data_IF_856256870926
#
_entry.id   IF_856256870926
#
_cell.length_a   1.000
_cell.length_b   1.000
_cell.length_c   1.000
_cell.angle_alpha   90.00
_cell.angle_beta   90.00
_cell.angle_gamma   90.00
#
_symmetry.space_group_name_H-M   'P 1'
#
loop_
_entity.id
_entity.type
_entity.pdbx_description
1 polymer ?
#
# COMPACT_ATOMS: atom_id res chain seq x y z
N UNK A 1 -17.25 28.45 48.86
CA UNK A 1 -17.88 27.14 48.58
C UNK A 1 -17.20 26.84 46.96
N UNK A 2 -15.97 25.46 47.38
CA UNK A 2 -15.62 24.76 46.40
C UNK A 2 -16.30 23.97 45.90
N UNK A 3 -16.91 23.88 44.73
CA UNK A 3 -17.40 22.52 43.52
C UNK A 3 -15.78 21.94 43.51
N UNK A 4 -15.29 20.46 44.19
CA UNK A 4 -14.46 19.64 43.86
C UNK A 4 -15.39 18.35 42.27
N UNK A 5 -14.86 18.78 41.14
CA UNK A 5 -15.21 18.12 40.19
C UNK A 5 -14.55 16.71 40.52
N UNK A 6 -15.33 15.19 40.97
CA UNK A 6 -14.87 14.37 40.48
C UNK A 6 -14.66 13.73 39.44
N UNK A 7 -12.95 13.77 39.07
CA UNK A 7 -12.70 12.80 37.79
C UNK A 7 -13.40 11.29 37.75
N UNK A 8 -14.43 11.25 36.39
CA UNK A 8 -14.61 9.62 36.34
C UNK A 8 -13.05 9.03 35.74
N UNK A 9 -12.80 7.84 36.04
CA UNK A 9 -11.49 7.26 35.93
C UNK A 9 -12.05 6.47 34.31
N UNK A 10 -10.68 7.05 33.67
CA UNK A 10 -10.57 6.79 32.24
C UNK A 10 -10.53 5.35 31.81
N UNK A 11 -11.76 4.36 31.19
CA UNK A 11 -11.55 3.15 30.78
C UNK A 11 -10.03 3.19 29.98
N UNK A 12 -8.90 2.67 30.18
CA UNK A 12 -8.10 2.75 29.19
C UNK A 12 -8.35 1.41 28.85
N UNK A 13 -8.89 0.82 28.10
CA UNK A 13 -9.41 -0.81 27.34
C UNK A 13 -7.98 -0.99 26.83
N UNK A 14 -6.96 -1.47 27.22
CA UNK A 14 -5.58 -2.00 26.66
C UNK A 14 -6.37 -2.99 25.82
N UNK A 15 -5.84 -2.60 24.38
CA UNK A 15 -6.09 -3.48 23.65
C UNK A 15 -4.86 -4.69 23.43
N UNK A 16 -4.70 -4.82 24.71
CA UNK A 16 -3.31 -5.89 24.76
C UNK A 16 -3.77 -7.25 25.57
N UNK A 17 -4.01 -8.79 24.40
CA UNK A 17 -3.86 -10.20 24.80
C UNK A 17 -5.44 -10.31 24.38
N UNK A 18 -5.54 -10.70 23.05
CA UNK A 18 -6.05 -12.31 22.56
C UNK A 18 -5.40 -12.74 23.12
N UNK A 19 -5.04 -13.56 23.74
CA UNK A 19 -4.39 -14.88 24.18
C UNK A 19 -4.92 -15.72 22.77
N UNK A 20 -4.17 -16.41 21.85
CA UNK A 20 -3.70 -16.86 20.99
C UNK A 20 -4.28 -18.77 21.77
N UNK A 21 -5.65 -18.76 22.27
CA UNK A 21 -5.89 -20.28 22.37
C UNK A 21 -6.35 -20.25 21.04
N UNK A 22 -5.65 -21.21 20.38
CA UNK A 22 -5.33 -22.09 18.83
C UNK A 22 -7.15 -22.09 18.78
N UNK A 23 -7.64 -21.50 18.12
CA UNK A 23 -9.51 -21.87 17.61
C UNK A 23 -8.90 -23.04 16.61
N UNK A 24 -9.66 -23.71 16.81
CA UNK A 24 -9.70 -25.21 15.76
C UNK A 24 -10.78 -24.68 15.03
N UNK A 25 -10.08 -24.40 13.49
CA UNK A 25 -11.40 -24.38 12.99
C UNK A 25 -11.39 -25.40 12.07
N UNK A 26 -12.76 -26.25 12.99
CA UNK A 26 -13.37 -26.99 12.13
C UNK A 26 -13.81 -26.93 10.90
N UNK A 27 -13.91 -27.54 9.45
CA UNK A 27 -14.41 -27.81 8.69
C UNK A 27 -15.85 -28.62 9.16
N UNK A 28 -17.09 -27.31 8.86
CA UNK A 28 -18.07 -28.11 9.20
C UNK A 28 -18.64 -29.24 7.73
N UNK A 29 -19.31 -29.69 7.73
CA UNK A 29 -19.67 -30.38 6.66
C UNK A 29 -21.34 -29.92 5.89
N UNK A 30 -21.87 -28.76 5.75
CA UNK A 30 -23.15 -28.56 5.53
C UNK A 30 -23.92 -29.56 4.73
N UNK A 31 -25.24 -29.61 4.79
CA UNK A 31 -26.01 -30.16 4.30
C UNK A 31 -26.34 -29.41 2.72
N UNK A 32 -26.84 -29.91 1.77
CA UNK A 32 -27.34 -29.77 0.31
C UNK A 32 -28.69 -28.19 0.38
N UNK A 33 -29.20 -28.70 1.73
CA UNK A 33 -29.85 -27.54 2.00
C UNK A 33 -29.40 -26.00 2.67
N UNK A 34 -28.60 -26.27 3.83
CA UNK A 34 -27.89 -25.24 4.15
C UNK A 34 -26.67 -24.58 2.95
N UNK A 35 -26.06 -25.32 2.57
CA UNK A 35 -25.52 -24.99 1.24
C UNK A 35 -26.58 -23.78 0.58
N UNK A 36 -27.21 -24.46 0.15
CA UNK A 36 -28.52 -23.36 -0.87
C UNK A 36 -29.17 -22.45 -0.03
N UNK A 37 -29.30 -22.43 1.39
CA UNK A 37 -29.82 -21.29 1.93
C UNK A 37 -28.99 -19.86 1.64
N UNK A 38 -27.69 -20.43 2.02
CA UNK A 38 -26.74 -19.44 2.09
C UNK A 38 -26.54 -18.39 0.74
N UNK A 39 -26.59 -19.76 -0.01
CA UNK A 39 -26.04 -19.28 -1.61
C UNK A 39 -26.87 -18.67 -2.02
N UNK A 40 -28.52 -18.75 -1.89
CA UNK A 40 -30.09 -17.86 -1.55
C UNK A 40 -29.61 -16.27 -1.27
N UNK A 41 -28.96 -16.46 0.30
CA UNK A 41 -29.20 -15.61 0.81
C UNK A 41 -27.77 -14.51 0.44
N UNK A 42 -26.80 -14.82 -0.16
CA UNK A 42 -25.43 -14.21 -0.74
C UNK A 42 -26.76 -13.21 -1.59
N UNK A 43 -27.11 -14.33 -2.67
CA UNK A 43 -27.30 -13.70 -4.11
C UNK A 43 -28.66 -12.34 -3.74
N UNK A 44 -29.44 -12.64 -3.17
CA UNK A 44 -30.92 -11.67 -2.46
C UNK A 44 -29.73 -10.75 -1.98
N UNK A 45 -28.90 -10.37 -0.86
CA UNK A 45 -28.02 -8.80 -0.43
C UNK A 45 -27.01 -8.56 -1.47
N UNK A 46 -26.72 -9.15 -2.80
CA UNK A 46 -26.08 -8.80 -3.84
C UNK A 46 -26.59 -7.87 -4.59
N UNK A 47 -27.81 -8.61 -4.93
CA UNK A 47 -29.50 -8.11 -5.94
C UNK A 47 -29.71 -6.37 -5.08
N UNK A 48 -30.21 -7.01 -4.08
CA UNK A 48 -30.68 -5.55 -3.22
C UNK A 48 -30.27 -4.51 -2.74
N UNK A 49 -28.34 -4.94 -2.74
CA UNK A 49 -27.51 -3.85 -2.32
C UNK A 49 -26.93 -3.41 -3.29
N UNK A 50 -27.31 -3.64 -4.35
CA UNK A 50 -26.58 -3.32 -6.01
C UNK A 50 -24.93 -3.63 -5.85
N UNK A 51 -24.20 -5.00 -4.81
CA UNK A 51 -23.19 -5.40 -4.78
C UNK A 51 -22.33 -5.78 -5.95
N UNK A 52 -21.29 -5.27 -6.23
CA UNK A 52 -20.33 -6.46 -7.12
C UNK A 52 -20.62 -8.05 -6.71
N UNK A 53 -20.49 -8.96 -7.91
CA UNK A 53 -20.10 -10.34 -7.20
C UNK A 53 -19.04 -10.50 -6.83
N UNK A 54 -17.95 -9.62 -6.91
CA UNK A 54 -16.69 -9.76 -6.28
C UNK A 54 -16.56 -9.54 -4.76
N UNK A 55 -17.49 -9.06 -4.52
CA UNK A 55 -17.08 -9.07 -3.00
C UNK A 55 -17.48 -10.17 -2.11
N UNK A 56 -17.95 -11.09 -2.51
CA UNK A 56 -18.32 -12.43 -2.12
C UNK A 56 -16.28 -13.02 -1.94
N UNK A 57 -15.53 -12.47 -3.02
CA UNK A 57 -14.17 -13.31 -2.59
C UNK A 57 -13.22 -12.67 -2.12
N UNK A 58 -13.76 -11.27 -1.43
CA UNK A 58 -13.29 -10.15 -0.58
C UNK A 58 -12.30 -10.77 0.65
N UNK A 59 -11.28 -10.78 1.08
CA UNK A 59 -10.81 -11.51 2.25
C UNK A 59 -11.59 -11.29 3.94
N UNK A 60 -11.57 -9.39 4.09
CA UNK A 60 -12.70 -9.27 4.79
C UNK A 60 -13.68 -9.74 5.16
N UNK A 61 -14.54 -10.23 4.25
CA UNK A 61 -15.83 -10.90 4.09
C UNK A 61 -15.95 -12.25 5.15
N UNK A 62 -15.04 -13.06 4.73
CA UNK A 62 -14.68 -14.32 5.66
C UNK A 62 -14.17 -14.00 7.30
N UNK A 63 -13.85 -13.02 7.29
CA UNK A 63 -13.23 -12.42 8.78
C UNK A 63 -14.51 -12.00 9.56
N UNK A 64 -15.02 -11.33 8.62
CA UNK A 64 -16.44 -10.48 9.30
C UNK A 64 -17.26 -11.71 10.00
N UNK A 65 -17.70 -12.33 9.00
CA UNK A 65 -18.89 -13.83 9.23
C UNK A 65 -18.38 -14.33 10.49
N UNK A 66 -16.97 -14.70 10.31
CA UNK A 66 -16.08 -15.64 11.54
C UNK A 66 -16.48 -14.87 12.64
N UNK A 67 -15.90 -13.29 12.64
CA UNK A 67 -16.35 -12.70 14.31
C UNK A 67 -17.82 -13.05 14.15
N UNK A 68 -18.73 -12.88 13.55
CA UNK A 68 -20.29 -13.09 13.84
C UNK A 68 -20.87 -14.54 14.53
N UNK A 69 -20.11 -15.25 13.59
CA UNK A 69 -20.07 -17.02 13.74
C UNK A 69 -19.72 -17.09 15.71
N UNK A 70 -18.54 -16.52 15.78
CA UNK A 70 -18.11 -16.52 17.09
C UNK A 70 -18.60 -15.73 17.97
N UNK A 71 -19.30 -14.92 17.91
CA UNK A 71 -20.48 -14.06 18.89
C UNK A 71 -21.59 -14.86 19.26
N UNK A 72 -21.94 -15.07 17.44
CA UNK A 72 -23.43 -16.02 17.83
C UNK A 72 -22.93 -17.36 18.99
N UNK A 73 -21.76 -18.21 18.79
CA UNK A 73 -21.33 -19.09 19.21
C UNK A 73 -21.51 -19.27 20.77
N UNK A 74 -21.42 -17.54 21.03
CA UNK A 74 -20.67 -17.11 22.64
C UNK A 74 -21.95 -16.91 23.37
N UNK A 75 -22.87 -16.30 22.34
CA UNK A 75 -24.08 -15.43 23.74
C UNK A 75 -25.18 -15.84 22.90
N UNK A 76 -25.47 -17.39 21.76
CA UNK A 76 -26.52 -17.14 21.38
C UNK A 76 -27.64 -16.72 20.24
N UNK A 77 -28.42 -16.39 20.05
CA UNK A 77 -29.25 -15.55 19.32
C UNK A 77 -29.18 -14.29 19.50
N UNK A 78 -28.41 -13.61 18.83
CA UNK A 78 -28.24 -11.86 19.23
C UNK A 78 -28.86 -11.19 17.90
N UNK A 79 -29.85 -10.26 17.99
CA UNK A 79 -30.19 -9.33 17.65
C UNK A 79 -29.46 -8.36 16.61
N UNK A 80 -29.14 -8.72 15.58
CA UNK A 80 -27.98 -8.24 14.52
C UNK A 80 -27.91 -7.07 14.76
N UNK A 81 -29.28 -5.91 14.59
CA UNK A 81 -29.24 -4.86 14.38
C UNK A 81 -28.86 -4.02 15.90
N UNK A 82 -28.58 -4.71 16.88
CA UNK A 82 -27.63 -4.24 18.48
C UNK A 82 -25.95 -3.95 17.94
N UNK A 83 -25.59 -5.30 17.23
CA UNK A 83 -24.37 -5.55 16.99
C UNK A 83 -23.57 -4.46 15.43
N UNK A 84 -24.24 -4.30 14.52
CA UNK A 84 -23.89 -3.38 13.68
C UNK A 84 -23.45 -2.28 13.86
N UNK A 85 -23.15 -1.56 13.78
CA UNK A 85 -22.26 0.13 13.77
C UNK A 85 -22.88 0.53 12.81
N UNK A 86 -23.35 2.26 13.08
CA UNK A 86 -24.41 2.68 11.80
C UNK A 86 -23.08 3.25 11.18
N UNK A 87 -23.53 3.43 9.70
CA UNK A 87 -22.37 3.90 8.63
C UNK A 87 -21.82 5.22 9.26
N UNK A 88 -21.85 6.37 9.99
CA UNK A 88 -21.32 7.56 10.59
C UNK A 88 -20.55 6.77 11.69
N UNK A 89 -20.65 5.74 12.65
CA UNK A 89 -19.78 5.13 13.22
C UNK A 89 -18.42 4.61 12.84
N UNK A 90 -18.76 3.60 11.50
CA UNK A 90 -17.76 2.85 10.59
C UNK A 90 -16.97 4.19 10.08
N UNK A 91 -17.75 5.62 10.03
CA UNK A 91 -17.20 6.53 8.94
C UNK A 91 -16.13 7.02 9.98
N UNK A 92 -16.40 7.45 11.14
CA UNK A 92 -15.21 8.25 11.70
C UNK A 92 -14.33 7.20 12.67
N UNK A 93 -14.44 6.08 13.08
CA UNK A 93 -13.79 5.05 13.47
C UNK A 93 -12.48 4.42 12.11
N UNK A 94 -12.99 4.55 11.22
CA UNK A 94 -12.10 4.47 9.59
C UNK A 94 -11.23 5.69 9.53
N UNK A 95 -11.14 6.71 10.25
CA UNK A 95 -10.67 7.67 10.10
C UNK A 95 -9.33 7.93 11.45
N UNK A 96 -10.14 7.42 11.90
CA UNK A 96 -9.24 7.22 13.52
C UNK A 96 -8.30 5.95 13.06
N UNK A 97 -8.38 5.28 12.74
CA UNK A 97 -8.16 4.15 11.91
C UNK A 97 -6.58 4.27 11.19
N UNK A 98 -6.91 5.02 10.11
CA UNK A 98 -6.18 5.28 9.04
C UNK A 98 -5.31 6.42 9.57
N UNK A 99 -5.47 7.45 10.70
CA UNK A 99 -4.59 8.40 11.75
C UNK A 99 -4.06 7.55 11.82
N UNK A 100 -3.99 6.76 12.82
CA UNK A 100 -3.37 5.47 13.75
C UNK A 100 -2.19 4.83 12.82
N UNK A 101 -2.54 4.35 11.16
CA UNK A 101 -2.02 3.68 10.41
C UNK A 101 -0.69 4.52 9.77
N UNK A 102 -1.00 6.01 9.32
CA UNK A 102 -0.37 6.93 8.91
C UNK A 102 0.56 7.25 9.86
N UNK A 103 0.19 7.21 11.08
CA UNK A 103 1.26 7.52 11.72
C UNK A 103 2.12 6.82 12.24
N UNK A 104 2.10 5.63 11.93
CA UNK A 104 3.25 4.56 12.44
C UNK A 104 4.10 4.77 10.50
N UNK A 105 3.26 4.56 9.68
CA UNK A 105 3.90 4.90 8.51
C UNK A 105 4.89 5.93 8.22
N UNK A 106 4.78 7.11 9.19
CA UNK A 106 5.39 8.38 9.04
C UNK A 106 7.26 7.49 10.19
N UNK A 107 6.93 7.12 10.75
CA UNK A 107 8.15 6.74 11.61
C UNK A 107 9.12 5.89 10.64
N UNK A 108 8.63 5.15 10.15
CA UNK A 108 9.45 4.37 9.00
C UNK A 108 9.50 5.13 7.71
N UNK A 109 8.93 5.51 7.02
CA UNK A 109 9.05 6.86 5.80
C UNK A 109 10.88 7.84 6.60
N UNK A 110 10.64 7.97 7.71
CA UNK A 110 12.05 9.14 7.91
C UNK A 110 12.98 8.02 7.70
N UNK A 111 13.13 6.67 8.16
CA UNK A 111 14.57 5.82 8.12
C UNK A 111 14.64 5.63 6.29
N UNK A 112 13.40 5.63 5.66
CA UNK A 112 13.59 5.02 4.64
C UNK A 112 13.86 6.52 3.48
N UNK A 113 13.51 7.43 3.58
CA UNK A 113 13.97 8.48 2.79
C UNK A 113 15.31 8.89 3.02
N UNK A 114 16.37 8.59 4.12
CA UNK A 114 17.57 8.76 4.51
C UNK A 114 18.37 7.46 3.81
N UNK A 115 17.91 6.12 3.73
CA UNK A 115 18.54 5.26 3.15
C UNK A 115 18.30 5.30 1.25
N UNK A 116 17.17 6.08 1.02
CA UNK A 116 16.87 6.58 -0.66
C UNK A 116 16.02 4.81 -1.05
N UNK A 117 15.53 4.45 -0.29
CA UNK A 117 14.76 3.48 -0.53
C UNK A 117 13.10 3.56 -1.08
N UNK A 118 12.78 4.91 -0.72
CA UNK A 118 11.53 5.26 -0.88
C UNK A 118 11.55 5.92 -1.86
N UNK A 119 10.56 4.96 -2.89
CA UNK A 119 10.21 5.99 -4.09
C UNK A 119 8.42 6.23 -3.94
N UNK A 120 8.20 7.34 -5.00
CA UNK A 120 7.14 7.69 -5.37
C UNK A 120 6.51 7.56 -6.92
N UNK A 121 5.47 7.48 -7.28
CA UNK A 121 4.67 7.49 -8.06
C UNK A 121 3.43 8.32 -8.32
N UNK A 122 3.35 9.43 -8.80
CA UNK A 122 2.27 9.96 -8.65
C UNK A 122 1.42 9.57 -10.29
N UNK A 123 0.13 9.57 -9.92
CA UNK A 123 -1.04 9.05 -11.06
C UNK A 123 -1.57 10.36 -11.17
N UNK A 124 -1.91 11.15 -12.14
CA UNK A 124 -2.87 12.25 -12.04
C UNK A 124 -3.53 11.82 -13.60
N UNK A 125 -5.25 11.37 -13.28
CA UNK A 125 -5.94 10.92 -14.42
C UNK A 125 -7.27 12.22 -14.93
N UNK A 126 -7.76 12.46 -15.23
CA UNK A 126 -9.23 13.00 -15.74
C UNK A 126 -10.10 11.82 -15.74
N UNK A 127 -11.48 12.24 -14.48
CA UNK A 127 -12.59 11.10 -15.33
C UNK A 127 -13.19 11.93 -15.90
N UNK A 128 -13.54 12.25 -17.20
CA UNK A 128 -14.31 12.79 -18.32
C UNK A 128 -16.20 12.64 -18.14
N UNK A 129 -16.31 11.51 -17.24
CA UNK A 129 -17.72 11.59 -17.09
C UNK A 129 -18.23 12.39 -15.64
N UNK A 130 -17.22 12.74 -14.65
CA UNK A 130 -17.89 13.66 -13.82
C UNK A 130 -16.63 14.93 -13.78
N UNK A 131 -16.23 15.03 -14.79
CA UNK A 131 -15.08 16.54 -15.24
C UNK A 131 -14.45 16.78 -13.96
N UNK A 132 -13.50 15.48 -13.32
CA UNK A 132 -12.98 16.08 -12.68
C UNK A 132 -11.68 15.27 -12.28
N UNK A 133 -10.37 15.77 -12.04
CA UNK A 133 -9.29 15.29 -12.33
C UNK A 133 -8.59 14.82 -10.74
N UNK A 134 -7.80 13.58 -10.66
CA UNK A 134 -7.55 12.91 -9.63
C UNK A 134 -5.92 12.63 -9.61
N UNK A 135 -5.44 13.02 -8.04
CA UNK A 135 -4.32 12.80 -7.81
C UNK A 135 -4.26 11.56 -7.04
N UNK A 136 -3.50 10.46 -7.70
CA UNK A 136 -3.27 9.51 -6.69
C UNK A 136 -1.47 9.26 -6.29
N UNK A 137 -0.98 9.34 -5.35
CA UNK A 137 0.32 9.08 -5.03
C UNK A 137 0.46 7.44 -3.81
N UNK A 138 1.20 7.09 -4.95
CA UNK A 138 1.80 5.45 -4.29
C UNK A 138 2.73 5.87 -4.10
N UNK A 139 3.31 4.73 -2.97
CA UNK A 139 4.95 4.98 -3.03
C UNK A 139 5.27 3.28 -2.76
N UNK A 140 6.86 3.37 -2.95
CA UNK A 140 6.85 2.23 -3.30
C UNK A 140 8.39 2.10 -2.32
N UNK A 141 8.54 0.60 -1.63
CA UNK A 141 9.84 0.38 -0.54
C UNK A 141 10.52 -0.41 -1.18
N UNK A 142 11.99 -0.76 -0.76
CA UNK A 142 13.15 -1.74 -0.55
C UNK A 142 13.43 -1.70 0.74
N UNK A 143 13.44 -2.83 1.51
CA UNK A 143 12.90 -2.95 2.62
C UNK A 143 14.68 -3.52 2.95
N UNK A 144 15.29 -3.55 3.88
CA UNK A 144 16.80 -4.24 4.10
C UNK A 144 16.61 -5.48 3.72
N UNK A 145 15.86 -6.07 3.67
CA UNK A 145 15.62 -7.73 3.18
C UNK A 145 15.28 -7.97 2.24
N UNK A 146 15.36 -7.09 1.13
CA UNK A 146 14.87 -6.56 -0.41
C UNK A 146 14.05 -7.08 -0.81
N UNK A 147 12.25 -7.04 -0.07
CA UNK A 147 11.38 -7.09 0.49
C UNK A 147 10.89 -5.62 -0.24
N UNK A 148 9.77 -5.78 -1.54
CA UNK A 148 9.36 -4.95 -2.07
C UNK A 148 7.74 -4.46 -1.18
N UNK A 149 7.57 -3.42 -1.24
CA UNK A 149 6.43 -3.08 -1.06
C UNK A 149 5.56 -2.00 -1.59
N UNK A 150 4.54 -2.06 -1.22
CA UNK A 150 3.91 -0.95 -2.17
C UNK A 150 2.14 -0.43 -1.62
N UNK A 151 2.54 0.82 -1.36
CA UNK A 151 1.33 1.43 -0.36
C UNK A 151 0.59 2.61 -1.16
N UNK A 152 -0.82 2.83 -1.09
CA UNK A 152 -1.39 3.85 -2.00
C UNK A 152 -1.50 5.17 -0.73
N UNK A 153 -0.81 6.17 -0.65
CA UNK A 153 -0.91 7.15 0.43
C UNK A 153 -1.64 7.98 0.05
N UNK A 154 -2.34 8.31 -0.61
CA UNK A 154 -3.21 8.98 -1.17
C UNK A 154 -4.19 9.18 -2.46
N UNK A 155 -5.63 9.30 -2.39
CA UNK A 155 -6.12 9.29 -3.51
C UNK A 155 -7.23 10.89 -2.73
N UNK A 156 -7.18 12.27 -4.07
CA UNK A 156 -8.03 12.68 -4.03
C UNK A 156 -8.43 13.54 -5.45
N UNK A 157 -9.19 14.10 -5.14
CA UNK A 157 -9.77 15.05 -6.25
C UNK A 157 -8.62 16.18 -6.43
N UNK A 158 -8.27 16.28 -7.38
CA UNK A 158 -6.72 17.25 -8.21
C UNK A 158 -7.87 18.78 -8.14
N UNK A 159 -7.54 19.85 -7.00
CA UNK A 159 -8.15 21.07 -7.10
C UNK A 159 -7.66 22.13 -7.76
N UNK A 160 -5.91 22.04 -7.98
CA UNK A 160 -5.90 23.19 -8.75
C UNK A 160 -6.33 23.60 -9.98
N UNK A 161 -5.47 24.73 -10.37
CA UNK A 161 -6.80 25.65 -11.69
C UNK A 161 -6.20 25.06 -12.53
N UNK A 162 -5.00 24.52 -12.94
CA UNK A 162 -4.68 23.67 -14.14
C UNK A 162 -3.58 22.69 -13.49
N UNK A 163 -3.68 21.67 -14.73
CA UNK A 163 -1.95 20.42 -14.48
C UNK A 163 -0.69 21.12 -15.04
N UNK A 164 -0.64 22.28 -14.22
CA UNK A 164 1.05 22.89 -14.73
C UNK A 164 1.91 22.74 -13.86
N UNK A 165 3.03 22.12 -13.71
CA UNK A 165 4.08 21.84 -13.20
C UNK A 165 3.78 22.18 -11.52
N UNK A 166 3.78 23.46 -11.42
CA UNK A 166 4.23 24.01 -10.02
C UNK A 166 2.98 23.89 -9.72
N UNK A 167 1.37 23.51 -9.65
CA UNK A 167 0.33 23.07 -8.96
C UNK A 167 0.37 21.54 -9.32
N UNK A 168 1.11 20.79 -9.37
CA UNK A 168 1.23 19.31 -9.63
C UNK A 168 1.91 19.01 -8.09
N UNK A 169 3.28 20.39 -8.37
CA UNK A 169 4.17 19.92 -6.92
C UNK A 169 3.06 20.60 -5.81
N UNK A 170 2.70 21.48 -6.33
CA UNK A 170 1.66 22.09 -4.77
C UNK A 170 1.08 20.94 -4.44
N UNK A 171 0.26 20.16 -5.17
CA UNK A 171 -0.84 19.42 -4.96
C UNK A 171 0.16 18.29 -4.66
N UNK A 172 1.13 17.64 -4.69
CA UNK A 172 1.98 16.53 -4.38
C UNK A 172 2.31 17.05 -2.75
N UNK A 173 3.57 18.11 -2.55
CA UNK A 173 3.45 18.59 -1.03
C UNK A 173 2.52 18.51 0.18
N UNK A 174 1.45 19.11 -0.37
CA UNK A 174 0.21 19.29 0.22
C UNK A 174 -0.37 18.03 0.61
N UNK A 175 -0.39 17.11 -0.62
CA UNK A 175 -0.53 15.57 0.41
C UNK A 175 0.70 14.39 0.76
N UNK A 176 1.51 14.90 0.92
CA UNK A 176 2.70 14.14 1.49
C UNK A 176 3.19 14.67 2.84
N UNK A 177 2.87 15.85 3.02
CA UNK A 177 3.05 17.15 4.36
C UNK A 177 2.22 16.16 5.09
N UNK A 178 0.87 15.61 4.70
CA UNK A 178 0.15 14.21 5.58
C UNK A 178 0.73 13.08 6.16
N UNK A 179 2.62 13.37 6.06
CA UNK A 179 3.24 11.84 5.75
C UNK A 179 4.28 12.39 6.54
N UNK A 180 4.87 13.37 6.60
CA UNK A 180 5.86 13.96 7.11
C UNK A 180 7.02 14.07 5.90
N UNK A 181 6.73 13.39 4.96
CA UNK A 181 7.42 13.70 3.41
C UNK A 181 8.19 14.38 3.03
N UNK A 182 9.32 14.62 2.68
CA UNK A 182 10.07 15.58 2.03
C UNK A 182 10.01 15.52 0.48
N UNK A 183 9.42 16.05 -0.49
CA UNK A 183 9.95 15.78 -1.78
C UNK A 183 10.94 15.70 -2.54
N UNK A 184 11.73 16.64 -1.63
CA UNK A 184 13.35 16.82 -2.51
C UNK A 184 14.07 15.50 -1.92
N UNK A 185 13.53 15.05 -1.09
CA UNK A 185 14.72 13.88 -0.45
C UNK A 185 13.99 12.21 -0.94
N UNK A 186 13.32 12.50 -2.13
CA UNK A 186 12.15 11.12 -2.07
C UNK A 186 12.47 11.26 -3.64
N UNK A 187 12.92 9.77 -4.18
CA UNK A 187 12.96 9.19 -5.71
C UNK A 187 11.42 9.56 -6.38
N UNK A 188 11.13 10.17 -7.39
CA UNK A 188 9.76 10.23 -8.25
C UNK A 188 9.73 9.28 -9.60
N UNK A 189 9.05 8.74 -9.64
CA UNK A 189 8.83 8.05 -11.11
C UNK A 189 7.25 8.51 -11.27
N UNK A 190 7.15 9.17 -12.08
CA UNK A 190 5.83 9.98 -13.39
C UNK A 190 6.03 9.40 -14.72
N UNK A 191 4.76 9.42 -14.67
CA UNK A 191 4.51 9.44 -16.34
C UNK A 191 5.15 10.50 -17.44
N UNK A 192 5.23 10.55 -18.41
CA UNK A 192 5.72 11.86 -18.98
C UNK A 192 5.09 13.08 -18.90
N UNK A 193 4.21 12.89 -19.09
CA UNK A 193 3.26 13.62 -19.02
C UNK A 193 3.24 14.09 -17.71
N UNK A 194 3.55 13.96 -16.58
CA UNK A 194 4.20 14.38 -15.27
C UNK A 194 5.58 14.66 -14.73
N UNK A 195 6.33 14.21 -15.74
CA UNK A 195 7.95 14.43 -15.82
C UNK A 195 8.41 15.56 -16.04
N UNK A 196 8.20 16.10 -17.44
CA UNK A 196 8.39 17.27 -17.52
C UNK A 196 8.02 18.38 -16.27
N UNK A 197 7.04 17.96 -15.09
CA UNK A 197 6.86 18.59 -14.81
C UNK A 197 7.31 18.91 -12.94
N UNK A 198 8.28 17.45 -12.77
CA UNK A 198 9.01 17.40 -11.52
C UNK A 198 10.60 17.36 -11.57
N UNK A 199 11.20 17.44 -12.79
CA UNK A 199 12.37 17.42 -13.05
C UNK A 199 13.42 18.48 -12.62
N UNK A 200 12.67 19.42 -12.12
CA UNK A 200 13.58 20.86 -11.75
C UNK A 200 14.10 20.94 -10.33
N UNK A 201 13.60 19.60 -9.49
CA UNK A 201 14.51 19.56 -7.84
C UNK A 201 14.32 18.38 -7.48
N UNK A 202 14.35 17.47 -7.98
CA UNK A 202 14.18 15.43 -7.67
C UNK A 202 14.78 14.67 -8.84
N UNK A 203 14.91 13.57 -7.90
CA UNK A 203 15.68 12.48 -9.31
C UNK A 203 14.50 11.76 -9.32
N UNK A 204 13.96 12.35 -11.32
CA UNK A 204 12.71 12.05 -11.55
C UNK A 204 12.71 11.46 -12.98
N UNK A 205 12.25 9.87 -12.86
CA UNK A 205 12.67 9.44 -13.92
C UNK A 205 11.06 8.49 -14.73
N UNK A 206 11.26 8.42 -15.89
CA UNK A 206 9.97 8.87 -16.70
C UNK A 206 9.18 7.07 -16.38
N UNK A 207 8.36 6.67 -16.54
CA UNK A 207 7.75 5.12 -16.44
C UNK A 207 8.43 5.18 -17.70
N UNK A 208 8.71 3.63 -17.67
CA UNK A 208 8.85 2.70 -19.01
C UNK A 208 7.64 2.18 -19.97
N UNK A 209 6.22 2.29 -19.42
CA UNK A 209 4.95 2.36 -20.12
C UNK A 209 4.81 3.39 -20.98
N UNK A 210 4.81 4.65 -20.42
CA UNK A 210 5.30 5.66 -21.10
C UNK A 210 6.06 6.04 -22.48
N UNK A 211 7.43 5.45 -22.63
CA UNK A 211 8.36 5.05 -23.61
C UNK A 211 7.56 4.22 -24.18
N UNK A 212 7.16 2.94 -23.75
CA UNK A 212 6.52 2.52 -25.04
C UNK A 212 5.19 2.91 -25.12
N UNK A 213 4.43 3.61 -25.04
CA UNK A 213 2.77 4.11 -25.48
C UNK A 213 3.66 5.28 -26.33
N UNK A 214 4.66 6.30 -26.22
CA UNK A 214 5.09 7.12 -27.04
C UNK A 214 5.91 6.93 -28.36
N UNK A 215 6.63 6.00 -28.10
CA UNK A 215 7.11 4.89 -29.23
C UNK A 215 6.03 4.22 -30.38
N UNK A 216 4.27 3.51 -29.86
CA UNK A 216 4.08 3.34 -30.42
C UNK A 216 2.93 4.26 -31.08
N UNK A 217 2.14 5.47 -30.59
CA UNK A 217 2.01 6.33 -31.22
C UNK A 217 2.81 6.94 -31.91
N UNK A 218 3.95 7.38 -31.77
CA UNK A 218 5.17 8.09 -33.28
C UNK A 218 4.55 7.15 -33.91
N UNK A 219 5.34 5.91 -34.05
CA UNK A 219 5.11 5.35 -35.32
C UNK A 219 3.29 4.84 -36.03
N UNK A 220 2.51 5.45 -35.37
CA UNK A 220 1.27 5.18 -36.03
C UNK A 220 0.71 6.70 -37.02
N UNK A 221 1.30 7.36 -36.17
CA UNK A 221 1.20 8.55 -36.92
C UNK A 221 1.84 9.07 -38.33
N UNK A 222 3.39 8.62 -37.78
CA UNK A 222 4.17 8.60 -39.00
C UNK A 222 4.25 7.95 -40.12
N UNK A 223 2.94 7.01 -40.33
CA UNK A 223 2.62 6.22 -41.07
C UNK A 223 1.95 7.26 -42.17
N UNK A 224 2.38 7.87 -43.21
CA UNK A 224 1.88 8.67 -44.04
C UNK A 224 1.73 7.76 -45.19
N UNK A 225 0.46 7.61 -45.65
CA UNK A 225 -0.28 6.49 -46.64
C UNK A 225 0.00 6.49 -47.55
N UNK A 226 1.22 6.86 -47.95
CA UNK A 226 1.92 7.28 -49.44
C UNK A 226 3.64 6.08 -49.05
N UNK A 227 3.54 4.68 -49.81
CA UNK A 227 4.78 3.93 -50.13
C UNK A 227 4.25 3.08 -48.97
N UNK A 228 3.79 1.99 -49.04
CA UNK A 228 4.12 0.87 -47.87
C UNK A 228 4.97 0.06 -48.32
N UNK A 229 6.51 0.10 -47.86
CA UNK A 229 7.84 -0.79 -48.13
C UNK A 229 7.44 -2.12 -47.74
N UNK A 230 7.22 -3.20 -48.61
CA UNK A 230 7.38 -4.55 -48.52
C UNK A 230 8.38 -4.80 -47.22
N UNK A 231 8.13 -4.63 -45.85
CA UNK A 231 8.98 -5.26 -44.95
C UNK A 231 9.35 -6.44 -44.90
N UNK A 232 10.28 -6.95 -45.68
CA UNK A 232 10.75 -8.67 -45.88
C UNK A 232 11.30 -8.81 -44.30
N UNK A 233 10.75 -9.60 -43.15
CA UNK A 233 11.29 -9.52 -42.26
C UNK A 233 12.58 -11.18 -42.67
N UNK A 234 13.86 -10.42 -42.47
CA UNK A 234 14.77 -10.96 -42.62
C UNK A 234 15.13 -11.59 -41.24
N UNK A 235 14.63 -12.99 -41.12
CA UNK A 235 14.74 -13.82 -39.93
C UNK A 235 15.66 -14.56 -39.82
N UNK A 236 17.42 -13.46 -39.59
CA UNK A 236 18.27 -14.11 -39.16
C UNK A 236 19.23 -13.49 -38.76
N UNK A 237 19.25 -13.23 -36.38
CA UNK A 237 20.31 -13.66 -36.19
C UNK A 237 20.11 -14.53 -35.30
N UNK A 238 21.28 -15.36 -35.66
CA UNK A 238 21.77 -16.72 -34.58
C UNK A 238 21.59 -16.51 -33.37
N UNK A 239 20.96 -17.20 -32.82
CA UNK A 239 20.80 -17.58 -30.83
C UNK A 239 21.95 -18.27 -30.14
N UNK A 240 23.57 -18.10 -30.34
CA UNK A 240 24.55 -18.51 -29.70
C UNK A 240 23.58 -19.35 -28.52
N UNK A 241 23.25 -20.56 -28.15
CA UNK A 241 23.33 -20.98 -26.82
C UNK A 241 24.42 -20.85 -26.43
N UNK A 242 24.55 -20.11 -25.18
CA UNK A 242 25.47 -20.31 -24.36
C UNK A 242 25.17 -21.07 -23.71
N UNK A 243 25.89 -22.66 -23.51
CA UNK A 243 25.85 -23.65 -22.35
C UNK A 243 26.98 -23.19 -21.77
N UNK A 244 26.42 -23.22 -20.67
CA UNK A 244 27.17 -23.30 -19.10
C UNK A 244 26.69 -23.90 -18.42
N UNK A 245 27.49 -25.22 -17.93
CA UNK A 245 27.68 -26.51 -17.49
C UNK A 245 28.73 -26.09 -16.35
N UNK A 246 28.76 -25.76 -15.75
CA UNK A 246 29.41 -25.94 -14.00
C UNK A 246 28.27 -26.69 -12.91
N UNK A 247 28.40 -27.66 -13.19
CA UNK A 247 29.71 -28.24 -11.68
C UNK A 247 29.51 -27.67 -10.07
N UNK A 248 29.00 -28.95 -10.13
CA UNK A 248 29.01 -29.04 -8.15
C UNK A 248 30.30 -28.76 -7.64
N UNK A 249 30.94 -27.74 -7.07
CA UNK A 249 31.74 -27.60 -5.92
C UNK A 249 31.46 -27.31 -5.01
N UNK A 250 31.77 -28.07 -3.73
CA UNK A 250 31.34 -27.50 -2.38
C UNK A 250 32.95 -26.45 -1.81
N UNK A 251 32.15 -25.44 -1.39
CA UNK A 251 33.07 -24.47 -0.38
C UNK A 251 31.95 -23.86 0.67
N UNK A 252 32.58 -24.06 1.63
CA UNK A 252 32.01 -22.98 2.63
C UNK A 252 32.27 -21.95 2.77
N UNK A 253 32.18 -20.74 2.54
CA UNK A 253 32.65 -19.44 2.31
C UNK A 253 31.65 -18.32 3.40
N UNK A 254 31.89 -18.71 4.74
CA UNK A 254 31.64 -17.43 5.96
C UNK A 254 32.01 -16.51 5.44
N UNK A 255 31.42 -15.21 4.83
CA UNK A 255 32.13 -14.05 5.49
C UNK A 255 31.16 -13.00 6.56
N UNK A 256 31.62 -13.53 7.16
CA UNK A 256 31.17 -12.84 8.59
C UNK A 256 33.10 -12.41 8.90
N UNK A 257 32.84 -11.44 9.09
CA UNK A 257 34.05 -10.14 9.60
C UNK A 257 34.50 -9.21 8.49
N UNK A 258 34.25 -7.98 8.22
CA UNK A 258 34.83 -6.57 8.43
C UNK A 258 33.85 -5.59 7.83
N UNK A 259 33.03 -5.27 8.51
CA UNK A 259 32.13 -3.94 8.31
C UNK A 259 32.31 -3.37 9.93
N UNK A 260 32.98 -3.24 11.03
CA UNK A 260 33.73 -2.12 12.07
C UNK A 260 33.41 -1.34 11.35
N UNK A 261 31.81 -0.27 11.11
CA UNK A 261 31.93 0.83 11.28
C UNK A 261 32.46 1.55 12.52
N UNK A 262 33.57 2.20 12.85
CA UNK A 262 33.49 3.28 14.19
C UNK A 262 32.27 3.96 14.69
N UNK A 263 32.35 3.58 15.72
CA UNK A 263 30.86 4.80 16.31
C UNK A 263 31.26 6.26 16.36
N UNK A 264 32.27 6.15 15.87
CA UNK A 264 32.43 8.01 16.24
C UNK A 264 31.96 9.05 15.04
N UNK A 265 31.51 8.37 13.73
CA UNK A 265 31.00 8.99 12.90
C UNK A 265 29.84 9.64 12.41
N UNK A 266 28.69 8.80 13.34
CA UNK A 266 27.52 9.11 13.66
C UNK A 266 27.13 10.51 14.14
N UNK A 267 26.61 11.45 13.54
CA UNK A 267 25.74 12.61 13.67
C UNK A 267 24.95 12.39 15.42
N UNK A 268 24.98 13.28 15.89
CA UNK A 268 24.71 13.05 17.55
C UNK A 268 23.13 12.73 17.39
N UNK A 269 22.13 13.51 16.55
CA UNK A 269 20.95 13.25 16.45
C UNK A 269 20.41 12.21 15.58
N UNK A 270 21.05 11.77 14.85
CA UNK A 270 21.40 9.95 14.94
C UNK A 270 21.76 8.72 15.95
N UNK A 271 22.22 9.51 16.70
CA UNK A 271 22.81 8.34 18.01
C UNK A 271 21.57 8.24 19.04
N UNK A 272 20.47 9.40 18.72
CA UNK A 272 19.51 9.39 19.77
C UNK A 272 18.52 9.10 19.14
N UNK A 273 18.10 9.06 17.84
CA UNK A 273 17.52 8.06 16.96
C UNK A 273 17.45 6.90 16.76
N UNK A 274 18.76 6.39 16.73
CA UNK A 274 19.25 4.82 16.42
C UNK A 274 18.54 3.99 18.30
N UNK A 275 18.93 4.85 19.23
CA UNK A 275 18.39 4.55 20.60
C UNK A 275 16.75 4.30 20.56
N UNK A 276 16.42 5.38 19.89
CA UNK A 276 14.53 4.86 20.28
C UNK A 276 14.04 3.83 19.09
N UNK A 277 14.74 3.67 17.85
CA UNK A 277 14.93 2.48 17.02
C UNK A 277 15.17 0.95 17.71
N UNK A 278 15.75 0.98 18.62
CA UNK A 278 15.84 -0.47 19.26
C UNK A 278 14.50 -0.13 20.57
N UNK A 279 13.75 0.54 20.69
CA UNK A 279 12.77 0.37 21.49
C UNK A 279 11.84 -0.51 20.46
N UNK A 280 12.04 -0.03 19.22
CA UNK A 280 10.52 0.26 17.84
C UNK A 280 10.86 -1.19 17.80
N UNK A 281 11.90 -1.52 17.27
CA UNK A 281 12.47 -2.82 16.33
C UNK A 281 12.14 -3.99 17.73
N UNK A 282 11.67 -3.75 18.55
CA UNK A 282 10.68 -5.41 19.33
C UNK A 282 9.56 -4.78 19.07
N UNK A 283 8.41 -3.61 18.74
CA UNK A 283 7.56 -3.27 18.53
C UNK A 283 7.04 -3.89 17.04
N UNK A 284 7.87 -3.59 15.60
CA UNK A 284 8.58 -4.46 14.98
C UNK A 284 8.36 -5.44 14.31
N UNK A 285 9.14 -6.28 15.09
CA UNK A 285 9.01 -7.69 15.28
C UNK A 285 7.42 -8.11 15.83
N UNK A 286 6.85 -7.60 16.57
CA UNK A 286 5.58 -7.87 16.98
C UNK A 286 5.18 -7.20 15.85
N UNK A 287 4.45 -7.21 15.28
CA UNK A 287 3.72 -6.24 13.51
C UNK A 287 4.22 -7.24 12.47
N UNK A 288 5.04 -7.85 12.12
CA UNK A 288 5.61 -8.72 11.34
C UNK A 288 5.10 -9.85 11.50
N UNK A 289 4.54 -10.15 12.64
CA UNK A 289 4.08 -10.99 13.46
C UNK A 289 2.48 -11.44 13.08
N UNK A 290 1.88 -10.52 13.28
CA UNK A 290 0.41 -9.93 12.88
C UNK A 290 0.29 -9.99 11.43
N UNK A 291 0.60 -11.10 10.86
CA UNK A 291 0.40 -10.62 9.01
C UNK A 291 -0.87 -10.83 8.79
N UNK A 292 -1.66 -10.53 8.36
CA UNK A 292 -3.72 -10.49 7.50
C UNK A 292 -3.24 -10.87 6.16
#
# INVERSE_FOLDING_TARGET
MILQVQASPTCTCSFNQLSTYGLVIKSINLTSREKLRIKEGIIQWLCQSMRPFSIVNDNGLPDIIQQALCLGAKHGSIDVNSILPHRTTITEHSKIMTNIHRDQLKIHFIELQVFKTLTITPDLWSDKFNSSSYLGITCHIIDSDFSFSTFDLVMHKYTEPDKKAENILIAMNKALSSFDLNLSNTNIICDSGTLNYAATTTTAASTFIDILNSSDDESCDEADDRHMPSIKLKSQRKLKTYNTRTKKEDSSFSFVDHVKLEVSEIPIEAREYLIKLKEVKHIIKYVKKVRF
#
